data_IF_967995343009
#
_entry.id   IF_967995343009
#
_cell.length_a   1.000
_cell.length_b   1.000
_cell.length_c   1.000
_cell.angle_alpha   90.00
_cell.angle_beta   90.00
_cell.angle_gamma   90.00
#
_symmetry.space_group_name_H-M   'P 1'
#
loop_
_entity.id
_entity.type
_entity.pdbx_description
1 polymer ?
#
# COMPACT_ATOMS: atom_id res chain seq x y z
N UNK A 1 38.18 -29.83 19.48
CA UNK A 1 36.89 -29.83 19.14
C UNK A 1 36.77 -28.72 17.73
N UNK A 2 36.67 -28.91 16.48
CA UNK A 2 36.92 -28.14 15.19
C UNK A 2 35.41 -27.55 15.45
N UNK A 3 36.21 -25.84 15.06
CA UNK A 3 34.28 -25.26 15.30
C UNK A 3 33.83 -25.68 14.14
N UNK A 4 32.54 -25.93 14.34
CA UNK A 4 31.52 -25.94 12.80
C UNK A 4 31.51 -24.82 12.09
N UNK A 5 31.48 -25.08 10.70
CA UNK A 5 31.60 -23.67 10.18
C UNK A 5 29.88 -23.07 10.15
N UNK A 6 29.91 -21.62 10.46
CA UNK A 6 28.38 -20.61 10.54
C UNK A 6 28.35 -20.44 9.29
N UNK A 7 27.15 -21.23 8.50
CA UNK A 7 26.48 -20.83 7.48
C UNK A 7 26.10 -19.37 7.30
N UNK A 8 26.74 -18.55 7.40
CA UNK A 8 26.37 -17.37 6.86
C UNK A 8 25.53 -17.27 5.75
N UNK A 9 24.14 -17.27 5.79
CA UNK A 9 23.42 -17.41 5.01
C UNK A 9 23.41 -15.45 3.94
N UNK A 10 23.75 -15.85 3.40
CA UNK A 10 23.95 -14.41 2.47
C UNK A 10 22.09 -14.24 2.22
N UNK A 11 21.79 -12.76 2.35
CA UNK A 11 20.69 -12.21 2.15
C UNK A 11 20.91 -12.57 0.71
N UNK A 12 19.60 -12.87 -0.08
CA UNK A 12 19.12 -12.96 -1.37
C UNK A 12 19.83 -12.42 -2.28
N UNK A 13 20.62 -12.37 -3.30
CA UNK A 13 21.34 -11.28 -4.11
C UNK A 13 20.22 -10.52 -4.81
N UNK A 14 20.53 -9.30 -4.66
CA UNK A 14 18.62 -8.22 -5.75
C UNK A 14 18.86 -8.89 -6.69
N UNK A 15 19.21 -9.88 -7.41
CA UNK A 15 19.34 -10.31 -9.18
C UNK A 15 18.16 -11.41 -8.73
N UNK A 16 17.98 -11.87 -7.53
CA UNK A 16 17.27 -13.43 -7.58
C UNK A 16 15.84 -12.63 -7.00
N UNK A 17 16.09 -11.79 -6.94
CA UNK A 17 13.95 -10.92 -6.29
C UNK A 17 13.50 -10.76 -7.68
N UNK A 18 14.30 -9.29 -8.59
CA UNK A 18 13.24 -9.14 -9.72
C UNK A 18 13.15 -10.69 -10.65
N UNK A 19 14.16 -11.08 -10.87
CA UNK A 19 13.86 -12.98 -11.48
C UNK A 19 12.78 -13.33 -11.01
N UNK A 20 12.68 -13.57 -9.46
CA UNK A 20 11.64 -14.35 -9.23
C UNK A 20 9.73 -13.37 -9.38
N UNK A 21 10.46 -12.31 -9.49
CA UNK A 21 8.90 -11.52 -9.45
C UNK A 21 8.76 -11.66 -11.03
N UNK A 22 9.74 -11.49 -11.92
CA UNK A 22 9.19 -12.37 -12.95
C UNK A 22 8.84 -13.73 -13.69
N UNK A 23 9.10 -14.74 -12.65
CA UNK A 23 8.87 -15.85 -12.88
C UNK A 23 7.05 -15.39 -12.10
N UNK A 24 6.91 -15.12 -11.14
CA UNK A 24 5.47 -14.82 -10.54
C UNK A 24 4.50 -14.11 -11.53
N UNK A 25 5.33 -13.00 -12.68
CA UNK A 25 4.69 -13.32 -13.72
C UNK A 25 4.39 -14.20 -14.96
N UNK A 26 5.57 -14.68 -14.94
CA UNK A 26 4.93 -15.41 -16.02
C UNK A 26 4.31 -16.84 -15.80
N UNK A 27 4.31 -17.14 -13.69
CA UNK A 27 3.41 -18.17 -13.29
C UNK A 27 1.56 -17.23 -13.82
N UNK A 28 1.45 -16.30 -14.11
CA UNK A 28 -0.18 -15.34 -14.07
C UNK A 28 -0.08 -15.77 -15.40
N UNK A 29 0.74 -16.02 -16.34
CA UNK A 29 -0.12 -16.04 -17.87
C UNK A 29 -0.15 -17.46 -17.85
N UNK A 30 -0.27 -18.54 -17.13
CA UNK A 30 -1.32 -19.94 -17.40
C UNK A 30 -2.96 -19.85 -16.93
N UNK A 31 -2.83 -19.23 -15.56
CA UNK A 31 -4.40 -19.18 -15.46
C UNK A 31 -5.12 -18.22 -16.29
N UNK A 32 -4.32 -17.11 -17.05
CA UNK A 32 -4.42 -15.92 -17.70
C UNK A 32 -5.35 -16.52 -19.28
N UNK A 33 -4.47 -17.33 -19.81
CA UNK A 33 -4.77 -18.02 -20.91
C UNK A 33 -5.78 -18.95 -20.67
N UNK A 34 -6.01 -19.68 -19.66
CA UNK A 34 -6.89 -20.24 -19.74
C UNK A 34 -8.42 -20.21 -19.65
N UNK A 35 -8.50 -18.99 -18.37
CA UNK A 35 -9.80 -18.10 -18.22
C UNK A 35 -10.21 -17.64 -19.67
N UNK A 36 -9.04 -17.16 -20.23
CA UNK A 36 -9.37 -16.48 -21.75
C UNK A 36 -9.77 -17.65 -22.85
N UNK A 37 -9.21 -18.70 -22.83
CA UNK A 37 -9.64 -19.38 -23.38
C UNK A 37 -11.03 -20.13 -23.01
N UNK A 38 -11.59 -20.28 -22.08
CA UNK A 38 -12.89 -20.49 -21.31
C UNK A 38 -13.49 -19.85 -22.05
N UNK A 39 -13.59 -18.29 -22.07
CA UNK A 39 -14.68 -16.93 -22.46
C UNK A 39 -14.31 -17.16 -23.98
N UNK A 40 -13.35 -17.51 -24.34
CA UNK A 40 -13.40 -17.58 -26.17
C UNK A 40 -14.12 -18.33 -26.50
N UNK A 41 -14.02 -19.53 -25.90
CA UNK A 41 -14.57 -21.03 -26.75
C UNK A 41 -16.36 -20.58 -25.77
N UNK A 42 -16.53 -20.10 -24.74
CA UNK A 42 -17.82 -20.11 -24.43
C UNK A 42 -18.73 -19.10 -25.15
N UNK A 43 -18.12 -18.31 -25.71
CA UNK A 43 -19.14 -16.92 -26.11
C UNK A 43 -18.73 -16.71 -28.03
N UNK A 44 -17.94 -17.26 -27.97
CA UNK A 44 -17.55 -17.51 -29.83
C UNK A 44 -16.63 -16.19 -29.77
N UNK A 45 -15.86 -16.03 -29.57
CA UNK A 45 -15.33 -14.18 -29.37
C UNK A 45 -13.92 -14.56 -30.77
N UNK A 46 -14.00 -13.20 -31.51
CA UNK A 46 -12.57 -12.94 -32.82
C UNK A 46 -11.54 -13.43 -31.48
N UNK A 47 -10.91 -14.08 -32.28
CA UNK A 47 -8.99 -14.07 -31.98
C UNK A 47 -8.51 -12.81 -31.77
N UNK A 48 -8.76 -11.79 -32.16
CA UNK A 48 -8.10 -10.67 -31.24
C UNK A 48 -8.77 -10.33 -29.78
N UNK A 49 -9.60 -11.20 -29.29
CA UNK A 49 -9.61 -11.04 -27.88
C UNK A 49 -8.75 -11.30 -27.26
N UNK A 50 -8.26 -12.41 -27.55
CA UNK A 50 -6.40 -12.97 -27.02
C UNK A 50 -5.57 -11.66 -27.11
N UNK A 51 -5.60 -10.98 -28.28
CA UNK A 51 -4.35 -10.20 -27.82
C UNK A 51 -4.85 -8.90 -26.93
N UNK A 52 -6.53 -8.51 -26.75
CA UNK A 52 -6.74 -7.32 -26.19
C UNK A 52 -6.45 -8.20 -24.63
N UNK A 53 -6.59 -9.23 -24.21
CA UNK A 53 -6.19 -9.89 -23.29
C UNK A 53 -4.99 -10.27 -22.51
N UNK A 54 -3.99 -10.20 -23.96
CA UNK A 54 -2.53 -10.26 -23.33
C UNK A 54 -1.88 -8.75 -23.55
N UNK A 55 -2.56 -8.19 -24.36
CA UNK A 55 -2.21 -6.53 -24.22
C UNK A 55 -2.52 -6.00 -22.61
N UNK A 56 -3.79 -6.06 -22.08
CA UNK A 56 -4.08 -5.39 -21.37
C UNK A 56 -2.99 -6.23 -19.91
N UNK A 57 -2.92 -7.62 -20.21
CA UNK A 57 -1.52 -8.24 -18.94
C UNK A 57 -0.46 -7.78 -19.17
N UNK A 58 -0.06 -7.30 -20.55
CA UNK A 58 1.70 -6.33 -20.95
C UNK A 58 1.34 -5.25 -20.06
N UNK A 59 0.27 -4.65 -20.66
CA UNK A 59 0.51 -3.33 -20.04
C UNK A 59 0.16 -3.27 -17.96
N UNK A 60 -0.51 -4.11 -17.52
CA UNK A 60 -0.31 -4.38 -15.78
C UNK A 60 1.37 -4.94 -15.75
N UNK A 61 1.16 -5.87 -16.06
CA UNK A 61 2.72 -6.46 -16.13
C UNK A 61 4.37 -5.22 -15.97
N UNK A 62 3.92 -4.58 -17.06
CA UNK A 62 4.63 -3.48 -17.58
C UNK A 62 4.50 -2.35 -16.25
N UNK A 63 3.83 -2.10 -16.03
CA UNK A 63 3.05 -0.99 -14.76
C UNK A 63 3.60 -1.71 -13.19
N UNK A 64 3.59 -2.83 -12.91
CA UNK A 64 4.24 -3.46 -11.52
C UNK A 64 5.58 -3.54 -11.54
N UNK A 65 6.18 -3.76 -13.17
CA UNK A 65 7.69 -4.15 -13.05
C UNK A 65 7.97 -2.76 -12.93
N UNK A 66 7.91 -1.60 -13.69
CA UNK A 66 8.09 -0.31 -13.31
C UNK A 66 7.85 0.35 -11.76
N UNK A 67 7.56 0.01 -11.32
CA UNK A 67 6.21 0.50 -9.99
C UNK A 67 7.27 -0.76 -8.49
N UNK A 68 7.78 -1.81 -8.78
CA UNK A 68 8.62 -2.43 -8.05
C UNK A 68 9.71 -1.74 -7.19
N UNK A 69 9.87 -1.88 -6.11
CA UNK A 69 10.62 -1.17 -4.79
C UNK A 69 12.23 -1.81 -5.06
N UNK A 70 13.07 -0.85 -5.06
CA UNK A 70 14.55 -1.32 -5.23
C UNK A 70 14.95 -2.67 -4.50
N UNK A 71 14.61 -2.74 -3.38
CA UNK A 71 14.48 -3.97 -2.66
C UNK A 71 12.97 -4.26 -2.18
N UNK A 72 12.60 -6.32 -2.26
CA UNK A 72 11.73 -6.26 -1.84
C UNK A 72 11.84 -7.22 -0.56
N UNK A 73 10.90 -6.94 0.23
CA UNK A 73 11.30 -7.57 1.66
C UNK A 73 10.72 -9.35 1.54
N UNK A 74 10.52 -9.29 0.36
CA UNK A 74 9.98 -11.06 0.46
C UNK A 74 10.78 -11.69 -0.93
N UNK A 75 10.50 -13.02 -1.04
CA UNK A 75 11.18 -13.42 -2.34
C UNK A 75 10.18 -13.93 -3.41
N UNK A 76 10.14 -12.28 -4.52
CA UNK A 76 8.99 -12.39 -5.74
C UNK A 76 9.11 -11.05 -5.31
N UNK A 77 7.20 -11.26 -5.48
CA UNK A 77 5.96 -9.97 -5.15
C UNK A 77 5.62 -10.71 -4.29
N UNK A 78 5.90 -11.40 -3.75
CA UNK A 78 4.88 -11.91 -1.73
C UNK A 78 3.56 -13.01 -2.42
N UNK A 79 3.51 -13.84 -1.19
CA UNK A 79 2.34 -14.40 -1.37
C UNK A 79 0.96 -13.84 -1.35
N UNK A 80 1.05 -12.35 -0.83
CA UNK A 80 -0.52 -11.77 -0.50
C UNK A 80 -0.46 -10.99 -2.20
N UNK A 81 0.63 -10.41 -3.23
CA UNK A 81 0.42 -9.95 -4.18
C UNK A 81 0.41 -11.05 -5.31
N UNK A 82 0.65 -12.09 -5.07
CA UNK A 82 0.53 -13.24 -6.19
C UNK A 82 -1.04 -13.61 -6.19
N UNK A 83 -2.00 -13.38 -4.99
CA UNK A 83 -3.17 -13.82 -5.05
C UNK A 83 -4.19 -12.56 -5.88
N UNK A 84 -3.54 -11.20 -5.47
CA UNK A 84 -4.29 -10.08 -6.38
C UNK A 84 -3.21 -9.92 -7.63
N UNK A 85 -2.28 -10.56 -8.09
CA UNK A 85 -1.94 -11.06 -9.66
C UNK A 85 -2.80 -12.43 -9.91
N UNK A 86 -3.42 -13.22 -9.36
CA UNK A 86 -3.91 -14.04 -9.98
C UNK A 86 -5.41 -13.28 -9.93
N UNK A 87 -6.19 -12.85 -9.10
CA UNK A 87 -7.49 -12.39 -9.18
C UNK A 87 -7.02 -11.29 -10.41
N UNK A 88 -6.37 -10.33 -10.81
CA UNK A 88 -5.86 -9.81 -12.04
C UNK A 88 -6.24 -10.96 -13.56
N UNK A 89 -5.89 -11.67 -12.87
CA UNK A 89 -5.99 -12.96 -14.20
C UNK A 89 -7.36 -13.18 -14.57
N UNK A 90 -7.96 -13.40 -13.52
CA UNK A 90 -9.40 -13.35 -13.78
C UNK A 90 -10.20 -11.87 -14.24
N UNK A 91 -9.53 -10.61 -13.99
CA UNK A 91 -10.30 -9.74 -14.41
C UNK A 91 -10.03 -9.34 -15.56
N UNK A 92 -8.72 -9.50 -16.45
CA UNK A 92 -8.35 -8.82 -17.46
C UNK A 92 -9.41 -9.54 -18.32
N UNK A 93 -10.04 -10.50 -18.72
CA UNK A 93 -10.44 -11.39 -19.23
C UNK A 93 -12.24 -10.56 -19.46
N UNK A 94 -12.50 -10.21 -18.43
CA UNK A 94 -13.85 -9.21 -18.23
C UNK A 94 -13.54 -7.86 -18.85
N UNK A 95 -12.22 -7.03 -18.37
CA UNK A 95 -12.23 -6.07 -19.02
C UNK A 95 -12.32 -6.10 -20.34
N UNK A 96 -11.20 -7.40 -21.38
CA UNK A 96 -11.29 -7.13 -22.97
C UNK A 96 -13.09 -7.43 -23.49
N UNK A 97 -13.55 -7.91 -22.74
CA UNK A 97 -15.45 -8.01 -23.26
C UNK A 97 -15.52 -6.90 -22.91
N UNK A 98 -14.99 -5.48 -22.84
CA UNK A 98 -16.15 -4.32 -23.15
C UNK A 98 -15.34 -3.44 -23.98
N UNK A 99 -14.30 -4.49 -24.73
CA UNK A 99 -13.25 -4.05 -26.35
C UNK A 99 -14.81 -4.51 -27.25
N UNK A 100 -15.54 -5.57 -27.28
CA UNK A 100 -16.44 -6.11 -27.99
C UNK A 100 -17.56 -6.25 -27.74
N UNK A 101 -18.23 -6.30 -29.09
CA UNK A 101 -19.83 -6.07 -29.27
C UNK A 101 -20.41 -7.24 -28.42
N UNK A 102 -20.19 -8.33 -27.73
CA UNK A 102 -21.24 -9.93 -27.41
C UNK A 102 -21.68 -9.27 -26.46
N UNK A 103 -21.61 -8.03 -25.10
CA UNK A 103 -22.37 -7.34 -23.84
C UNK A 103 -24.34 -7.40 -24.35
N UNK A 104 -24.29 -7.51 -25.57
CA UNK A 104 -25.97 -7.85 -26.16
C UNK A 104 -26.32 -8.54 -25.24
N UNK A 105 -25.38 -10.01 -24.86
CA UNK A 105 -26.23 -11.15 -24.33
C UNK A 105 -26.46 -11.44 -23.14
N UNK A 106 -27.77 -11.74 -22.70
CA UNK A 106 -27.88 -11.97 -21.11
C UNK A 106 -26.61 -13.05 -20.32
N UNK A 107 -26.32 -13.84 -21.16
CA UNK A 107 -25.63 -14.96 -20.79
C UNK A 107 -24.48 -14.35 -20.27
N UNK A 108 -23.46 -12.98 -21.44
CA UNK A 108 -22.40 -12.80 -20.71
C UNK A 108 -22.13 -11.93 -19.69
N UNK A 109 -23.64 -10.96 -19.75
CA UNK A 109 -23.64 -10.33 -18.63
C UNK A 109 -23.79 -11.07 -16.85
N UNK A 110 -24.51 -12.02 -17.31
CA UNK A 110 -24.35 -12.65 -15.91
C UNK A 110 -22.83 -13.70 -15.60
N UNK A 111 -22.50 -14.27 -16.49
CA UNK A 111 -20.89 -14.40 -16.34
C UNK A 111 -20.16 -13.60 -15.85
N UNK A 112 -19.72 -11.78 -16.11
CA UNK A 112 -19.56 -11.04 -15.79
C UNK A 112 -20.07 -10.77 -14.36
N UNK A 113 -20.80 -11.03 -14.09
CA UNK A 113 -21.34 -10.44 -12.21
C UNK A 113 -20.90 -11.85 -11.78
N UNK A 114 -21.36 -12.85 -11.90
CA UNK A 114 -20.46 -14.33 -11.25
C UNK A 114 -18.74 -14.53 -11.49
N UNK A 115 -18.19 -14.03 -12.20
CA UNK A 115 -16.65 -13.57 -12.01
C UNK A 115 -15.89 -12.08 -11.29
N UNK A 116 -17.41 -10.91 -11.81
CA UNK A 116 -16.86 -9.84 -10.94
C UNK A 116 -17.20 -10.07 -9.44
N UNK A 117 -17.92 -10.70 -9.07
CA UNK A 117 -18.49 -11.31 -7.88
C UNK A 117 -17.07 -11.72 -6.84
N UNK A 118 -16.72 -12.77 -7.97
CA UNK A 118 -15.44 -13.48 -7.62
C UNK A 118 -14.46 -13.19 -7.37
N UNK A 119 -14.18 -12.47 -7.78
CA UNK A 119 -12.75 -11.10 -7.64
C UNK A 119 -13.35 -10.29 -6.40
N UNK A 120 -14.55 -9.66 -6.42
CA UNK A 120 -14.42 -9.02 -5.12
C UNK A 120 -14.46 -10.04 -3.99
N UNK A 121 -14.34 -11.02 -4.03
CA UNK A 121 -14.53 -11.79 -2.81
C UNK A 121 -13.01 -12.08 -2.66
N UNK A 122 -12.45 -12.12 -3.61
CA UNK A 122 -11.03 -12.65 -3.48
C UNK A 122 -10.28 -11.72 -2.88
N UNK A 123 -10.24 -10.83 -3.02
CA UNK A 123 -9.85 -9.13 -2.18
C UNK A 123 -9.96 -9.13 -0.65
N UNK A 124 -11.09 -9.91 -0.33
CA UNK A 124 -11.16 -10.03 1.31
C UNK A 124 -10.04 -11.71 1.60
N UNK A 125 -9.71 -12.21 1.05
CA UNK A 125 -8.18 -13.24 1.00
C UNK A 125 -7.05 -12.77 1.13
N UNK A 126 -6.67 -11.88 -0.28
CA UNK A 126 -5.44 -11.14 -0.39
C UNK A 126 -4.88 -10.21 1.42
N UNK A 127 -6.14 -9.52 1.78
CA UNK A 127 -5.78 -8.95 2.63
C UNK A 127 -5.70 -9.91 4.42
N UNK A 128 -6.43 -10.55 4.21
CA UNK A 128 -5.99 -11.77 5.12
C UNK A 128 -4.89 -12.80 5.15
N UNK A 129 -4.59 -13.20 3.80
CA UNK A 129 -3.26 -13.32 3.65
C UNK A 129 -2.20 -12.35 4.62
N UNK A 130 -2.26 -11.27 3.50
CA UNK A 130 -1.15 -10.52 3.83
C UNK A 130 -1.44 -10.08 5.25
N UNK A 131 -2.16 -10.52 6.52
CA UNK A 131 -2.07 -10.30 7.49
C UNK A 131 -1.72 -11.27 8.73
N UNK A 132 -1.85 -12.10 7.90
CA UNK A 132 -1.14 -13.54 8.34
C UNK A 132 0.15 -14.14 7.89
N UNK A 133 0.73 -13.70 7.16
CA UNK A 133 2.42 -13.39 6.39
C UNK A 133 3.07 -12.72 6.97
N UNK A 134 2.45 -11.52 7.67
CA UNK A 134 3.55 -10.82 8.04
C UNK A 134 4.02 -9.62 7.46
N UNK A 135 3.62 -10.07 5.73
CA UNK A 135 4.09 -8.96 4.57
C UNK A 135 3.38 -8.01 4.21
N UNK A 136 2.77 -7.43 5.06
CA UNK A 136 2.34 -5.55 4.67
C UNK A 136 3.56 -4.60 4.34
N UNK A 137 2.95 -4.49 2.58
CA UNK A 137 4.13 -3.86 2.02
C UNK A 137 3.77 -2.46 1.74
N UNK A 138 4.14 -1.29 1.50
CA UNK A 138 3.44 -0.10 1.15
C UNK A 138 3.12 -0.43 -0.83
N UNK A 139 3.60 -1.14 -1.45
CA UNK A 139 4.29 -2.03 -2.54
C UNK A 139 3.03 -2.52 -2.65
N UNK A 140 2.53 -3.71 -2.46
CA UNK A 140 1.33 -4.48 -2.31
C UNK A 140 -0.53 -3.72 -2.13
N UNK A 141 -0.34 -2.76 -1.19
CA UNK A 141 -1.28 -2.16 -0.55
C UNK A 141 -1.59 -0.72 -1.77
N UNK A 142 -0.20 -0.58 -2.52
CA UNK A 142 -0.78 0.35 -4.20
C UNK A 142 -0.76 -0.82 -4.79
N UNK A 143 -0.55 -1.41 -5.04
CA UNK A 143 -0.83 -3.22 -5.99
C UNK A 143 -2.34 -2.96 -6.19
N UNK A 144 -2.92 -3.66 -5.19
CA UNK A 144 -4.12 -3.79 -4.72
C UNK A 144 -5.20 -2.71 -5.03
N UNK A 145 -5.10 -1.86 -4.61
CA UNK A 145 -5.39 -0.40 -4.41
C UNK A 145 -6.10 -0.20 -5.61
N UNK A 146 -4.86 -0.08 -7.07
CA UNK A 146 -5.06 0.18 -8.03
C UNK A 146 -5.88 -0.82 -8.93
N UNK A 147 -5.82 -2.16 -8.56
CA UNK A 147 -6.44 -3.00 -9.11
C UNK A 147 -7.91 -2.57 -8.49
N UNK A 148 -8.16 -2.75 -7.60
CA UNK A 148 -9.93 -2.28 -7.37
C UNK A 148 -10.07 -1.27 -7.87
N UNK A 149 -9.31 -0.05 -8.19
CA UNK A 149 -10.01 1.12 -8.78
C UNK A 149 -10.17 0.72 -10.56
N UNK A 150 -9.44 -0.10 -10.74
CA UNK A 150 -9.29 -0.33 -12.20
C UNK A 150 -10.58 -1.59 -12.47
N UNK A 151 -10.96 -2.47 -11.65
CA UNK A 151 -11.71 -3.19 -11.42
C UNK A 151 -13.33 -2.01 -11.76
N UNK A 152 -13.24 -1.43 -11.13
CA UNK A 152 -14.27 -0.12 -10.98
C UNK A 152 -14.60 0.91 -12.21
N UNK A 153 -13.37 0.71 -12.80
CA UNK A 153 -13.21 1.37 -14.00
C UNK A 153 -14.08 0.45 -14.81
N UNK A 154 -13.49 -0.65 -14.84
CA UNK A 154 -14.18 -1.78 -16.27
C UNK A 154 -15.33 -2.20 -16.06
N UNK A 155 -15.66 -2.14 -14.44
CA UNK A 155 -17.31 -2.72 -14.49
C UNK A 155 -18.47 -1.02 -15.06
N UNK A 156 -17.70 -0.04 -14.98
CA UNK A 156 -18.41 0.84 -14.84
C UNK A 156 -18.33 1.04 -16.57
N UNK A 157 -17.61 1.08 -17.50
CA UNK A 157 -17.22 0.75 -18.47
C UNK A 157 -18.08 -0.02 -19.23
N UNK A 158 -18.45 -1.45 -18.64
CA UNK A 158 -19.43 -2.55 -18.69
C UNK A 158 -20.29 -1.93 -19.12
N UNK A 159 -21.10 -1.43 -17.81
CA UNK A 159 -22.29 -0.91 -17.26
C UNK A 159 -22.86 0.15 -18.53
N UNK A 160 -21.81 1.62 -18.78
CA UNK A 160 -22.22 1.82 -20.02
C UNK A 160 -22.67 1.52 -20.88
N UNK A 161 -22.05 0.35 -21.57
CA UNK A 161 -21.54 -0.49 -22.66
C UNK A 161 -22.95 -1.12 -23.04
N UNK A 162 -23.11 -1.34 -21.81
CA UNK A 162 -24.58 -2.60 -22.02
C UNK A 162 -26.28 -1.74 -22.29
N UNK A 163 -25.87 -0.24 -21.88
CA UNK A 163 -27.00 0.29 -22.75
C UNK A 163 -28.01 0.52 -20.82
N UNK A 164 -27.70 0.08 -20.19
CA UNK A 164 -28.47 0.85 -19.00
C UNK A 164 -28.15 1.92 -18.30
N UNK A 165 -26.74 2.64 -18.38
CA UNK A 165 -27.01 4.10 -17.98
C UNK A 165 -26.23 4.75 -18.95
N UNK A 166 -26.11 6.50 -18.35
CA UNK A 166 -25.02 6.87 -19.38
C UNK A 166 -23.67 6.95 -19.56
N UNK A 167 -22.97 7.38 -20.40
CA UNK A 167 -21.73 7.78 -20.24
C UNK A 167 -20.99 8.37 -18.74
N UNK A 168 -22.09 9.24 -18.20
CA UNK A 168 -21.63 9.13 -16.40
C UNK A 168 -21.48 8.41 -15.67
N UNK A 169 -21.54 7.42 -15.80
CA UNK A 169 -21.33 6.46 -14.91
C UNK A 169 -19.47 5.56 -15.21
N UNK A 170 -19.38 6.36 -15.79
CA UNK A 170 -17.81 5.81 -16.02
C UNK A 170 -16.83 6.84 -15.15
N UNK A 171 -17.96 8.16 -14.62
CA UNK A 171 -16.99 8.84 -13.57
C UNK A 171 -16.52 7.82 -12.39
N UNK A 172 -17.69 7.15 -11.55
CA UNK A 172 -17.12 6.23 -10.52
C UNK A 172 -16.10 5.52 -10.97
N UNK A 173 -15.70 4.55 -11.62
CA UNK A 173 -14.15 4.36 -11.92
C UNK A 173 -12.97 5.84 -12.28
N UNK A 174 -13.31 6.41 -12.68
CA UNK A 174 -12.49 7.67 -13.25
C UNK A 174 -11.93 8.33 -11.86
N UNK A 175 -12.80 8.39 -10.72
CA UNK A 175 -12.60 9.28 -9.66
C UNK A 175 -11.12 9.08 -8.82
N UNK A 176 -10.95 8.36 -8.74
CA UNK A 176 -9.73 7.70 -8.42
C UNK A 176 -8.03 8.62 -9.36
N UNK A 177 -8.39 8.22 -10.27
CA UNK A 177 -7.04 8.34 -11.39
C UNK A 177 -7.68 9.92 -11.52
N UNK A 178 -8.47 10.76 -11.97
CA UNK A 178 -8.97 12.51 -11.59
C UNK A 178 -8.72 12.69 -9.93
N UNK A 179 -8.54 12.09 -9.21
CA UNK A 179 -7.74 12.60 -7.56
C UNK A 179 -6.60 12.45 -7.68
N UNK A 180 -5.68 10.94 -8.28
CA UNK A 180 -4.31 11.53 -8.58
C UNK A 180 -4.03 12.48 -9.42
N UNK A 181 -4.54 12.57 -10.24
CA UNK A 181 -3.89 13.71 -11.10
C UNK A 181 -4.01 15.13 -10.92
N UNK A 182 -5.33 15.23 -10.30
CA UNK A 182 -5.68 16.69 -9.37
C UNK A 182 -4.52 16.69 -8.00
N UNK A 183 -3.93 15.44 -7.86
CA UNK A 183 -2.37 15.91 -6.69
C UNK A 183 -1.49 16.43 -7.62
N UNK A 184 -1.29 16.28 -9.02
CA UNK A 184 0.20 16.73 -9.70
C UNK A 184 -0.21 18.30 -9.69
N UNK A 185 -1.42 18.94 -9.47
CA UNK A 185 -1.59 20.27 -9.79
C UNK A 185 -1.92 20.77 -8.33
N UNK A 186 -2.20 20.60 -7.71
CA UNK A 186 -2.42 20.90 -6.08
C UNK A 186 -1.78 19.92 -5.36
N UNK A 187 -0.49 20.30 -4.80
CA UNK A 187 0.46 19.56 -4.05
C UNK A 187 -0.01 19.13 -2.70
N UNK A 188 -1.00 19.78 -2.14
CA UNK A 188 -1.87 19.46 -1.15
C UNK A 188 -2.62 18.19 -1.15
N UNK A 189 -2.66 17.65 -2.00
CA UNK A 189 -3.49 16.62 -2.53
C UNK A 189 -2.54 15.18 -2.34
N UNK A 190 -1.52 15.35 -2.18
CA UNK A 190 -0.23 14.11 -2.29
C UNK A 190 -0.31 14.03 -1.02
N UNK A 191 -0.36 14.15 -0.12
CA UNK A 191 -0.82 13.57 1.43
C UNK A 191 -0.84 12.46 1.57
N UNK A 192 -0.40 11.40 2.67
CA UNK A 192 -0.76 10.04 2.65
C UNK A 192 -2.02 10.57 3.59
N UNK A 193 -3.05 9.01 3.44
CA UNK A 193 -4.47 9.40 3.62
C UNK A 193 -4.30 8.51 4.90
N UNK A 194 -5.05 8.50 6.13
CA UNK A 194 -4.71 7.01 7.24
C UNK A 194 -6.02 6.08 7.07
N UNK A 195 -5.68 5.13 7.09
CA UNK A 195 -6.47 4.01 6.52
C UNK A 195 -7.82 4.04 7.52
N UNK A 196 -9.05 3.97 6.58
CA UNK A 196 -10.29 4.31 6.49
C UNK A 196 -11.00 3.43 6.13
N UNK A 197 -12.13 2.69 7.37
CA UNK A 197 -13.25 1.52 6.96
C UNK A 197 -14.16 2.29 5.88
N UNK A 198 -14.53 3.87 6.07
CA UNK A 198 -15.34 4.13 5.11
C UNK A 198 -14.85 3.99 3.71
N UNK A 199 -13.45 4.47 3.81
CA UNK A 199 -13.09 4.40 1.80
C UNK A 199 -13.44 2.86 1.28
N UNK A 200 -13.04 1.72 2.41
CA UNK A 200 -13.27 0.44 1.75
C UNK A 200 -14.29 -0.01 1.95
N UNK A 201 -15.55 0.64 2.74
CA UNK A 201 -16.92 0.51 2.59
C UNK A 201 -17.85 0.81 1.10
N UNK A 202 -17.25 2.29 0.80
CA UNK A 202 -17.40 2.72 -0.51
C UNK A 202 -17.01 1.86 -1.17
N UNK A 203 -15.72 1.87 -1.85
CA UNK A 203 -15.66 0.76 -2.69
C UNK A 203 -16.03 -0.44 -3.33
N UNK A 204 -16.76 -1.19 -1.70
CA UNK A 204 -16.97 -2.76 -1.95
C UNK A 204 -18.88 -2.36 -2.57
N UNK A 205 -19.35 -1.09 -1.95
CA UNK A 205 -20.45 -0.67 -2.39
C UNK A 205 -20.30 -0.18 -3.79
N UNK A 206 -19.70 0.39 -4.66
CA UNK A 206 -19.29 0.89 -5.68
C UNK A 206 -19.50 -0.45 -6.48
N UNK A 207 -18.71 -1.69 -5.91
CA UNK A 207 -18.51 -2.56 -6.80
C UNK A 207 -19.61 -3.72 -7.33
N UNK A 208 -20.55 -3.88 -6.36
CA UNK A 208 -21.45 -4.58 -5.51
C UNK A 208 -22.64 -3.83 -7.07
N UNK A 209 -23.06 -2.12 -6.41
CA UNK A 209 -23.68 -1.43 -6.80
C UNK A 209 -23.62 -1.86 -8.69
N UNK A 210 -22.50 -1.83 -8.95
CA UNK A 210 -21.80 -1.52 -10.70
C UNK A 210 -22.30 -3.30 -10.98
N UNK A 211 -22.02 -4.07 -10.45
CA UNK A 211 -22.42 -5.63 -10.53
C UNK A 211 -23.98 -5.69 -10.77
N UNK A 212 -24.60 -5.21 -9.84
CA UNK A 212 -26.25 -4.96 -9.90
C UNK A 212 -26.65 -4.55 -11.20
N UNK A 213 -26.07 -3.26 -11.41
CA UNK A 213 -25.93 -2.66 -12.30
C UNK A 213 -26.18 -3.12 -14.13
N UNK A 214 -25.17 -4.37 -14.11
CA UNK A 214 -25.58 -4.96 -15.11
C UNK A 214 -26.02 -5.91 -15.58
N UNK A 215 -26.53 -6.60 -14.36
CA UNK A 215 -27.95 -7.32 -14.59
C UNK A 215 -28.76 -7.10 -15.32
N UNK A 216 -29.25 -8.48 -16.60
CA UNK A 216 -30.14 -8.00 -16.87
C UNK A 216 -31.79 -7.89 -16.97
N UNK A 217 -32.21 -8.24 -15.67
CA UNK A 217 -33.30 -7.89 -15.12
C UNK A 217 -33.86 -7.02 -13.95
N UNK A 218 -32.78 -5.84 -14.74
CA UNK A 218 -32.43 -4.65 -13.73
C UNK A 218 -33.21 -3.71 -15.28
N UNK A 219 -34.15 -2.41 -15.51
CA UNK A 219 -34.34 -1.60 -16.20
C UNK A 219 -33.65 -0.82 -15.89
N UNK A 220 -33.17 -0.07 -16.81
CA UNK A 220 -32.38 0.87 -17.35
C UNK A 220 -32.33 2.70 -16.28
N UNK A 221 -34.13 2.30 -16.26
CA UNK A 221 -34.32 3.95 -15.04
C UNK A 221 -33.81 3.38 -13.91
N UNK A 222 -33.89 2.28 -13.50
CA UNK A 222 -33.40 1.61 -11.66
C UNK A 222 -32.05 1.71 -12.07
N UNK A 223 -31.27 0.73 -12.61
CA UNK A 223 -29.69 1.05 -12.73
C UNK A 223 -29.36 2.32 -12.65
N UNK A 224 -29.95 3.55 -13.78
CA UNK A 224 -29.36 4.72 -13.21
C UNK A 224 -29.64 5.35 -12.19
N UNK A 225 -30.74 5.23 -11.72
CA UNK A 225 -30.91 6.02 -10.31
C UNK A 225 -29.78 5.51 -9.50
N UNK A 226 -29.79 3.94 -9.28
CA UNK A 226 -29.02 3.22 -8.14
C UNK A 226 -27.09 3.63 -8.39
N UNK A 227 -26.81 4.19 -9.97
CA UNK A 227 -25.33 3.97 -10.13
C UNK A 227 -25.36 5.86 -10.22
N UNK A 228 -26.21 6.66 -10.14
CA UNK A 228 -26.37 8.12 -9.54
C UNK A 228 -26.20 8.16 -7.85
N UNK A 229 -26.81 7.68 -7.60
CA UNK A 229 -26.60 7.23 -5.75
C UNK A 229 -25.41 7.08 -5.47
N UNK A 230 -25.03 6.04 -6.34
CA UNK A 230 -23.67 5.45 -5.96
C UNK A 230 -22.21 6.48 -5.83
N UNK A 231 -22.55 6.89 -7.20
CA UNK A 231 -21.56 8.30 -7.07
C UNK A 231 -21.75 9.06 -6.57
N UNK A 232 -22.60 9.24 -6.21
CA UNK A 232 -23.21 10.73 -5.53
C UNK A 232 -22.32 10.69 -3.57
N UNK A 233 -22.48 8.98 -3.03
CA UNK A 233 -21.73 8.29 -2.38
C UNK A 233 -20.29 8.75 -2.46
N UNK A 234 -19.64 8.39 -3.64
CA UNK A 234 -18.24 8.44 -3.82
C UNK A 234 -18.27 9.64 -3.78
N UNK A 235 -18.38 10.62 -4.55
CA UNK A 235 -17.91 12.15 -4.56
C UNK A 235 -18.09 12.90 -3.11
N UNK A 236 -19.14 12.21 -1.96
CA UNK A 236 -19.03 12.61 -0.76
C UNK A 236 -17.77 12.26 -0.51
N UNK A 237 -17.80 10.84 -0.55
CA UNK A 237 -16.30 9.97 -0.19
C UNK A 237 -15.30 10.94 -0.15
N UNK A 238 -14.94 10.96 -1.33
CA UNK A 238 -13.69 11.70 -2.01
C UNK A 238 -13.68 13.54 -1.29
N UNK A 239 -14.99 13.85 -1.44
CA UNK A 239 -15.24 15.47 -1.01
C UNK A 239 -14.40 15.42 0.64
N UNK A 240 -14.39 13.56 1.35
CA UNK A 240 -14.28 14.30 2.79
C UNK A 240 -13.04 14.35 2.74
N UNK A 241 -12.38 13.43 1.56
CA UNK A 241 -10.60 13.37 1.54
C UNK A 241 -9.67 14.70 1.45
N UNK A 242 -10.67 15.05 0.47
CA UNK A 242 -10.51 16.47 -0.25
C UNK A 242 -9.93 17.34 0.64
N UNK A 243 -11.17 18.00 1.91
CA UNK A 243 -10.93 18.64 3.05
C UNK A 243 -10.65 18.43 4.39
N UNK A 244 -10.44 16.76 4.35
CA UNK A 244 -8.81 16.54 5.25
C UNK A 244 -7.41 16.73 5.12
N UNK A 245 -7.00 16.59 3.60
CA UNK A 245 -5.88 16.66 2.93
C UNK A 245 -5.79 18.43 2.59
N UNK A 246 -6.80 19.39 2.64
CA UNK A 246 -6.63 20.85 2.49
C UNK A 246 -6.24 21.50 4.16
N UNK A 247 -7.23 20.82 4.58
CA UNK A 247 -7.14 21.38 6.15
C UNK A 247 -6.11 20.78 7.12
N UNK A 248 -5.54 19.77 6.62
CA UNK A 248 -3.76 19.18 7.21
C UNK A 248 -2.89 20.25 6.57
N UNK A 249 -2.51 20.38 5.41
CA UNK A 249 -1.95 21.28 4.95
C UNK A 249 -2.33 22.99 5.11
N UNK A 250 -3.17 22.95 5.03
CA UNK A 250 -3.79 24.38 5.83
C UNK A 250 -2.91 24.64 7.54
N UNK A 251 -3.41 23.61 8.15
CA UNK A 251 -2.43 23.40 9.59
C UNK A 251 -1.25 23.75 9.91
N UNK A 252 -0.58 22.98 8.70
CA UNK A 252 1.24 22.97 8.27
C UNK A 252 1.15 24.19 7.66
N UNK A 253 0.47 25.08 6.97
CA UNK A 253 0.79 26.22 6.32
C UNK A 253 0.82 27.44 7.22
N UNK A 254 -0.36 27.23 8.44
CA UNK A 254 -0.67 28.54 9.45
C UNK A 254 0.15 27.75 10.45
N UNK A 255 0.75 27.29 10.89
CA UNK A 255 1.99 25.98 11.93
C UNK A 255 3.00 27.27 11.13
N UNK A 256 3.44 27.06 9.90
CA UNK A 256 4.75 27.52 9.47
C UNK A 256 4.30 28.86 9.40
N UNK A 257 3.27 29.64 9.05
CA UNK A 257 3.40 31.10 8.71
C UNK A 257 3.37 31.71 10.76
N UNK A 258 2.52 31.57 11.01
CA UNK A 258 2.75 31.65 12.75
C UNK A 258 4.31 31.45 12.94
N UNK A 259 4.70 30.71 12.51
CA UNK A 259 6.18 30.62 12.84
C UNK A 259 7.39 32.05 12.25
N UNK A 260 7.05 32.10 11.12
CA UNK A 260 7.62 32.91 10.04
C UNK A 260 7.07 34.48 10.67
N UNK A 261 5.71 34.81 11.11
CA UNK A 261 5.67 35.45 11.20
C UNK A 261 5.65 36.36 13.38
N UNK A 262 6.53 34.52 14.05
CA UNK A 262 6.87 35.57 15.19
C UNK A 262 7.84 35.40 15.32
N UNK A 263 8.51 35.18 14.14
CA UNK A 263 10.58 34.76 14.20
C UNK A 263 10.44 33.68 15.33
N UNK A 264 9.92 32.93 16.03
CA UNK A 264 10.00 31.94 16.55
C UNK A 264 9.38 30.52 16.40
N UNK A 265 9.95 30.21 15.18
CA UNK A 265 9.99 29.02 14.52
C UNK A 265 10.52 27.68 15.69
N UNK A 266 9.77 26.33 15.46
CA UNK A 266 10.44 25.49 16.52
C UNK A 266 11.89 24.97 15.93
N UNK A 267 12.69 24.94 17.22
CA UNK A 267 14.44 24.82 16.85
C UNK A 267 14.84 24.03 16.63
N UNK A 268 13.49 23.01 15.82
CA UNK A 268 14.16 22.37 14.39
C UNK A 268 13.93 22.69 13.18
N UNK A 269 13.42 23.84 12.96
CA UNK A 269 13.04 24.43 11.39
C UNK A 269 14.03 25.16 10.96
N UNK A 270 15.35 25.48 12.27
CA UNK A 270 16.35 26.41 11.89
C UNK A 270 17.58 25.20 11.72
N UNK A 271 18.57 25.19 10.14
CA UNK A 271 19.12 24.52 9.56
C UNK A 271 19.45 23.01 9.96
N UNK A 272 19.47 22.22 9.21
CA UNK A 272 19.42 21.00 9.24
C UNK A 272 21.31 20.65 9.35
N UNK A 273 21.57 21.33 10.40
CA UNK A 273 22.59 20.36 10.85
C UNK A 273 21.80 19.23 11.87
N UNK A 274 21.80 18.23 11.02
CA UNK A 274 21.68 17.24 11.44
C UNK A 274 23.16 16.52 12.36
N UNK A 275 22.10 16.38 13.60
CA UNK A 275 23.23 16.74 14.72
C UNK A 275 23.73 14.91 14.77
N UNK A 276 24.97 15.04 14.58
CA UNK A 276 25.87 13.22 14.45
C UNK A 276 25.59 12.93 15.16
N UNK A 277 25.81 11.51 15.34
CA UNK A 277 25.48 10.74 16.71
C UNK A 277 26.27 11.22 17.58
N UNK A 278 27.71 11.71 17.57
CA UNK A 278 28.62 12.07 18.52
C UNK A 278 27.70 13.00 19.41
N UNK A 279 27.26 14.16 18.49
CA UNK A 279 26.31 15.66 18.94
C UNK A 279 25.06 14.82 19.67
N UNK A 280 24.61 13.39 19.60
CA UNK A 280 23.10 13.21 20.11
C UNK A 280 23.88 12.72 21.04
N UNK A 281 24.87 11.62 21.07
CA UNK A 281 25.30 10.78 22.54
C UNK A 281 25.53 12.15 23.47
N UNK A 282 26.39 13.17 22.96
CA UNK A 282 26.37 13.90 23.89
C UNK A 282 25.60 14.66 24.68
N UNK A 283 24.75 14.94 24.03
CA UNK A 283 23.31 15.59 24.18
C UNK A 283 22.23 14.39 25.15
N UNK A 284 22.20 13.08 25.06
CA UNK A 284 21.71 12.19 26.17
C UNK A 284 22.81 12.06 27.42
N UNK A 285 24.06 11.98 27.22
CA UNK A 285 25.24 12.10 28.19
C UNK A 285 24.60 13.29 29.10
N UNK A 286 24.14 14.60 28.76
CA UNK A 286 23.52 15.90 29.71
C UNK A 286 22.70 15.52 30.06
N UNK A 287 21.88 14.28 29.65
CA UNK A 287 20.17 14.00 30.31
C UNK A 287 19.09 14.92 29.21
N UNK A 288 19.21 14.81 27.75
CA UNK A 288 18.31 15.06 26.74
C UNK A 288 17.84 13.22 26.51
N UNK A 289 17.03 13.21 27.42
CA UNK A 289 15.93 11.74 26.99
C UNK A 289 15.45 11.73 25.06
N UNK A 290 15.35 12.82 24.64
CA UNK A 290 14.81 12.70 23.46
C UNK A 290 15.54 12.27 22.56
N UNK A 291 17.18 12.58 22.98
CA UNK A 291 18.03 12.50 21.88
C UNK A 291 18.30 10.48 21.64
N UNK A 292 17.87 9.90 23.09
CA UNK A 292 17.87 8.61 22.63
C UNK A 292 17.24 7.84 21.79
N UNK A 293 15.71 8.65 21.67
CA UNK A 293 15.08 7.55 20.26
C UNK A 293 15.69 7.89 19.21
N UNK A 294 15.84 9.63 18.93
CA UNK A 294 16.61 9.84 18.10
C UNK A 294 18.09 8.68 17.68
N UNK A 295 18.67 9.04 18.49
CA UNK A 295 20.31 7.66 18.22
C UNK A 295 19.48 6.25 17.72
N UNK A 296 18.39 5.78 18.04
CA UNK A 296 17.86 4.43 17.65
C UNK A 296 17.79 4.64 16.70
N UNK A 297 17.19 5.48 16.40
CA UNK A 297 16.41 5.81 14.87
C UNK A 297 18.15 5.97 14.01
N UNK A 298 18.68 6.64 14.08
CA UNK A 298 19.71 6.77 13.29
C UNK A 298 20.78 5.21 13.14
N UNK A 299 21.19 4.27 14.37
CA UNK A 299 21.59 3.34 13.95
C UNK A 299 20.61 2.14 13.72
N UNK A 300 19.13 2.12 13.21
CA UNK A 300 18.19 1.41 12.58
C UNK A 300 18.30 1.75 10.89
N UNK A 301 18.08 3.01 10.76
CA UNK A 301 18.15 3.62 9.53
C UNK A 301 19.59 4.02 8.82
N UNK A 302 20.78 3.61 9.16
CA UNK A 302 22.08 3.72 8.74
C UNK A 302 22.25 5.30 8.54
N UNK A 303 21.64 6.06 9.36
CA UNK A 303 21.54 7.29 9.21
C UNK A 303 22.95 8.32 9.59
N UNK A 304 24.62 8.07 8.98
CA UNK A 304 25.24 8.93 9.65
C UNK A 304 26.65 7.85 10.12
N UNK A 305 25.47 6.47 10.33
CA UNK A 305 26.87 5.38 11.02
C UNK A 305 25.98 4.06 10.31
N UNK A 306 27.30 3.25 10.80
CA UNK A 306 26.26 1.58 9.78
C UNK A 306 25.33 1.16 10.74
N UNK A 307 24.29 0.52 10.11
CA UNK A 307 23.37 -0.12 10.35
C UNK A 307 23.88 -1.02 11.59
N UNK A 308 22.90 -1.35 13.21
CA UNK A 308 23.77 -1.91 14.25
C UNK A 308 21.89 -1.81 15.03
N UNK A 309 21.05 -3.24 14.73
CA UNK A 309 20.17 -3.27 15.08
C UNK A 309 20.56 -3.26 17.03
N UNK A 310 21.60 -3.70 17.39
CA UNK A 310 22.08 -4.03 18.58
C UNK A 310 21.85 -3.17 19.58
N UNK A 311 22.75 -1.75 18.98
CA UNK A 311 23.15 -0.64 19.20
C UNK A 311 21.21 0.22 19.28
N UNK A 312 20.77 0.49 18.08
CA UNK A 312 19.13 0.80 18.16
C UNK A 312 18.85 0.70 19.39
N UNK A 313 18.69 -1.15 19.35
CA UNK A 313 17.43 -1.87 20.02
C UNK A 313 17.88 -1.47 22.17
N UNK A 314 18.77 -1.49 21.99
CA UNK A 314 19.51 -0.19 23.77
C UNK A 314 18.96 0.60 23.82
N UNK A 315 19.37 1.96 22.41
CA UNK A 315 18.97 3.26 22.77
C UNK A 315 17.45 2.84 22.84
N UNK A 316 16.08 2.43 22.05
CA UNK A 316 14.88 2.07 21.94
C UNK A 316 14.57 1.93 23.58
N UNK A 317 15.50 0.83 24.29
CA UNK A 317 15.00 0.51 25.54
C UNK A 317 15.64 1.73 26.53
N UNK A 318 16.15 2.27 26.66
CA UNK A 318 16.80 3.12 27.36
C UNK A 318 15.29 4.45 27.29
N UNK A 319 15.16 5.00 25.80
CA UNK A 319 13.85 6.02 25.18
C UNK A 319 12.86 5.45 26.14
N UNK A 320 12.50 4.13 25.84
CA UNK A 320 11.13 3.66 26.50
C UNK A 320 10.86 3.68 28.08
N UNK A 321 12.03 3.49 28.60
CA UNK A 321 12.55 3.82 30.07
C UNK A 321 12.76 5.08 30.89
N UNK A 322 13.20 5.79 30.09
CA UNK A 322 13.35 7.41 30.26
C UNK A 322 12.25 8.49 29.62
N UNK A 323 11.40 8.35 28.70
CA UNK A 323 10.54 8.85 28.15
C UNK A 323 9.28 8.83 28.50
N UNK A 324 8.42 9.95 28.66
CA UNK A 324 7.00 9.98 29.30
C UNK A 324 5.70 10.32 28.11
N UNK A 325 6.25 10.74 27.53
CA UNK A 325 5.42 11.19 26.37
C UNK A 325 5.24 9.90 25.16
N UNK A 326 4.16 10.34 24.04
CA UNK A 326 3.95 10.08 22.79
C UNK A 326 5.00 8.57 22.39
N UNK A 327 6.51 9.32 22.54
CA UNK A 327 8.18 8.69 21.97
C UNK A 327 8.54 7.98 23.16
N UNK A 328 7.84 7.22 24.17
CA UNK A 328 7.77 6.00 24.61
C UNK A 328 7.12 4.83 24.05
N UNK A 329 5.88 5.15 23.22
CA UNK A 329 5.10 4.30 22.77
C UNK A 329 5.62 4.05 21.29
N UNK A 330 6.60 5.18 20.87
CA UNK A 330 7.07 5.07 19.86
C UNK A 330 8.05 4.07 19.36
N UNK A 331 8.89 4.34 21.03
CA UNK A 331 10.30 3.77 21.30
C UNK A 331 9.74 2.07 21.28
N UNK A 332 8.97 1.42 22.33
CA UNK A 332 8.48 0.31 22.19
C UNK A 332 8.24 -0.27 21.26
N UNK A 333 7.40 0.49 20.28
CA UNK A 333 6.67 0.18 18.75
C UNK A 333 7.92 -0.14 17.91
N UNK A 334 9.40 0.36 18.36
CA UNK A 334 10.47 0.43 17.27
C UNK A 334 11.23 -1.16 17.83
N UNK A 335 11.21 -1.03 18.95
CA UNK A 335 11.74 -2.67 19.64
C UNK A 335 10.86 -3.92 18.99
N UNK A 336 9.19 -3.77 19.14
CA UNK A 336 8.72 -4.43 18.28
C UNK A 336 8.47 -4.74 16.89
N UNK A 337 8.91 -3.89 15.85
CA UNK A 337 9.51 -3.60 15.04
C UNK A 337 11.42 -4.28 14.48
N UNK A 338 12.02 -4.30 15.54
CA UNK A 338 13.29 -4.94 15.80
C UNK A 338 13.58 -6.64 16.02
N UNK A 339 12.64 -6.89 16.50
CA UNK A 339 12.05 -7.97 17.38
C UNK A 339 12.46 -9.23 16.38
N UNK A 340 11.74 -9.17 15.23
CA UNK A 340 11.69 -10.21 14.23
C UNK A 340 12.97 -10.59 13.33
N UNK A 341 13.90 -9.30 13.44
CA UNK A 341 15.23 -9.41 12.85
C UNK A 341 16.39 -9.24 13.57
N UNK A 342 16.44 -9.94 15.16
CA UNK A 342 17.15 -9.83 16.30
C UNK A 342 17.02 -11.18 16.86
N UNK A 343 18.12 -12.08 17.33
CA UNK A 343 18.63 -13.15 17.72
C UNK A 343 18.32 -13.17 19.30
N UNK A 344 17.96 -13.72 19.81
CA UNK A 344 17.50 -13.60 21.41
C UNK A 344 19.10 -13.31 22.24
N UNK A 345 19.74 -13.68 22.23
CA UNK A 345 21.25 -13.46 22.34
C UNK A 345 21.44 -11.99 21.99
N UNK A 346 21.46 -11.38 20.91
CA UNK A 346 21.23 -9.99 20.30
C UNK A 346 20.72 -8.72 21.06
N UNK A 347 19.22 -9.24 21.63
CA UNK A 347 18.35 -9.02 22.51
C UNK A 347 18.83 -8.50 23.94
N UNK A 348 19.14 -9.81 24.48
CA UNK A 348 20.01 -9.80 25.71
C UNK A 348 21.44 -9.13 25.81
N UNK A 349 21.87 -9.20 24.96
CA UNK A 349 23.37 -7.78 24.51
C UNK A 349 22.58 -6.52 24.44
N UNK A 350 21.55 -5.91 24.26
CA UNK A 350 21.20 -4.54 23.67
C UNK A 350 20.71 -4.58 25.17
N UNK A 351 20.31 -5.47 25.98
CA UNK A 351 19.51 -4.70 27.13
C UNK A 351 20.78 -4.70 28.17
N UNK A 352 21.92 -5.74 28.38
CA UNK A 352 23.22 -5.48 28.54
C UNK A 352 24.05 -4.40 28.61
N UNK A 353 24.12 -4.07 27.21
CA UNK A 353 24.54 -2.63 27.09
C UNK A 353 23.76 -1.37 27.88
N UNK A 354 22.08 -1.56 27.45
CA UNK A 354 21.96 -0.38 28.47
C UNK A 354 21.61 -0.31 30.11
N UNK A 355 21.69 -1.18 30.31
CA UNK A 355 22.34 -1.67 31.47
C UNK A 355 23.86 -1.10 32.12
N UNK A 356 24.57 -1.27 31.57
CA UNK A 356 25.94 -0.64 31.13
C UNK A 356 26.02 0.62 31.53
N UNK A 357 25.03 1.33 29.99
CA UNK A 357 25.42 2.56 30.17
C UNK A 357 24.74 3.38 31.34
N UNK A 358 23.06 2.87 31.52
CA UNK A 358 22.84 3.20 33.11
C UNK A 358 23.99 3.70 34.28
N UNK A 359 24.50 2.40 34.14
CA UNK A 359 25.57 2.08 35.31
C UNK A 359 26.55 3.20 35.27
N UNK A 360 27.32 3.97 34.27
CA UNK A 360 28.08 5.18 33.78
C UNK A 360 27.38 5.69 33.78
N UNK A 361 26.29 6.14 33.38
CA UNK A 361 25.47 7.35 33.53
C UNK A 361 24.97 7.73 35.30
N UNK A 362 25.52 9.09 35.83
CA UNK A 362 25.80 9.51 36.52
C UNK A 362 24.55 10.68 36.09
N UNK A 363 23.16 10.97 36.35
CA UNK A 363 22.83 12.54 35.91
C UNK A 363 22.97 13.39 36.99
N UNK A 364 23.59 14.51 36.50
CA UNK A 364 23.63 15.25 36.83
C UNK A 364 23.02 15.91 38.18
N UNK A 365 22.58 16.23 39.81
CA UNK A 365 21.75 16.57 40.71
C UNK A 365 21.22 17.51 40.18
N UNK A 366 19.37 17.75 39.90
CA UNK A 366 19.12 18.76 40.35
C UNK A 366 19.30 19.54 41.37
#
# INVERSE_FOLDING_TARGET
MEPRPRVVQKAPRQSSSLRRAGEDLLTGLAPLLAGALGVWYAFGLPLIYFADVLGLYGLLAGLLVYTLPTRLPLPGIGPANRVTLFRATLLLPVCALALHSSLAEANVRWWIIVVGTIVMVLDAVDGQVARRSGGSTRFGARFDMELDAFLLLALSVLVWRSGQTGPWVILIGLLRYLFVAAGWIWRDLTGELPESYRRKTVCVVQGVVLLTCLGPIIPATMAATIAALALALLIWSFGVDVRWLRTASRRLAVIAAVFVATGCGPAWLSNETRLTVDELTERAEQGDNGALFDLGTRFHAADGVQRDNITAYMWYALAEEFLTTEERYEAARMQLVLDPDMFRHEIDEAHRLARLWKAEYRPAAR
#
